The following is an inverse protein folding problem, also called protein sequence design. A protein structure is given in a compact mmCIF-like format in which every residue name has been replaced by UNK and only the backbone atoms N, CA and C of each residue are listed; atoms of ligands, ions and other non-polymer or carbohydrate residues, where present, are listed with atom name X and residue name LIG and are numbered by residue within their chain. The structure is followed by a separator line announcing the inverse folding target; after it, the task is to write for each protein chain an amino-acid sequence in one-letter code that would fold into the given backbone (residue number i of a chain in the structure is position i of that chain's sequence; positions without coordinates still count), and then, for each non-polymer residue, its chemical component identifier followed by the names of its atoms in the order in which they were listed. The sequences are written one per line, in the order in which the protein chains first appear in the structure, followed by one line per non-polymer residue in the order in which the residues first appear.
data_IF_729764897977
#
_entry.id   IF_729764897977
#
_cell.length_a   1.000
_cell.length_b   1.000
_cell.length_c   1.000
_cell.angle_alpha   90.00
_cell.angle_beta   90.00
_cell.angle_gamma   90.00
#
_symmetry.space_group_name_H-M   'P 1'
#
loop_
_entity.id
_entity.type
_entity.pdbx_description
1 polymer ?
#
# COMPACT_ATOMS: atom_id res chain seq x y z
N UNK A 1 3.43 14.22 -1.59
CA UNK A 1 3.70 14.41 -0.47
C UNK A 1 5.40 14.26 -0.27
N UNK A 2 6.27 15.22 -0.72
CA UNK A 2 7.76 15.25 -0.79
C UNK A 2 8.46 15.03 0.98
N UNK A 3 7.54 16.15 1.55
CA UNK A 3 8.30 16.16 2.70
C UNK A 3 8.31 14.90 4.06
N UNK A 4 7.42 14.11 3.67
CA UNK A 4 6.81 12.94 4.40
C UNK A 4 7.89 11.69 3.96
N UNK A 5 7.97 11.61 2.27
CA UNK A 5 8.33 10.56 2.13
C UNK A 5 10.21 10.65 2.08
N UNK A 6 10.84 12.00 2.24
CA UNK A 6 11.69 12.05 2.61
C UNK A 6 11.94 11.61 4.23
N UNK A 7 11.07 12.21 4.31
CA UNK A 7 11.43 11.56 6.45
C UNK A 7 11.20 10.24 6.58
N UNK A 8 10.27 9.40 6.06
CA UNK A 8 10.08 7.93 5.86
C UNK A 8 11.31 7.70 5.44
N UNK A 9 11.92 7.94 4.22
CA UNK A 9 13.16 7.17 3.74
C UNK A 9 14.38 7.26 5.25
N UNK A 10 14.07 8.21 6.03
CA UNK A 10 15.35 8.56 7.05
C UNK A 10 14.90 7.52 7.70
N UNK A 11 13.47 7.31 8.64
CA UNK A 11 13.35 6.72 9.49
C UNK A 11 13.36 5.05 8.95
N UNK A 12 14.04 4.54 7.52
CA UNK A 12 14.10 3.73 6.81
C UNK A 12 13.05 2.65 6.96
N UNK A 13 11.47 3.53 6.15
CA UNK A 13 10.69 2.66 5.48
C UNK A 13 11.06 1.71 4.07
N UNK A 14 10.96 1.02 4.13
CA UNK A 14 11.01 0.00 2.24
C UNK A 14 9.99 0.46 1.71
N UNK A 15 10.04 0.94 0.82
CA UNK A 15 9.61 1.61 -0.06
C UNK A 15 9.01 0.25 -1.67
N UNK A 16 7.77 -0.44 -2.12
CA UNK A 16 7.70 -1.36 -2.80
C UNK A 16 7.02 -0.92 -4.43
N UNK A 17 7.98 -0.68 -4.67
CA UNK A 17 7.80 -0.06 -6.28
C UNK A 17 7.47 -0.60 -7.06
N UNK A 18 5.95 -0.47 -7.77
CA UNK A 18 5.69 -1.30 -8.67
C UNK A 18 4.10 -2.61 -7.58
N UNK A 19 4.15 -2.39 -6.42
CA UNK A 19 2.78 -2.66 -5.66
C UNK A 19 1.47 -2.14 -6.76
N UNK A 20 0.88 -2.93 -7.30
CA UNK A 20 -0.32 -2.78 -7.60
C UNK A 20 -1.15 -2.90 -7.73
N UNK A 21 -2.39 -2.50 -7.27
CA UNK A 21 -4.19 -2.74 -6.94
C UNK A 21 -4.49 -3.97 -7.90
N UNK A 22 -5.61 -4.81 -7.39
CA UNK A 22 -6.24 -6.18 -8.16
C UNK A 22 -7.12 -5.94 -8.37
N UNK A 23 -8.02 -4.56 -7.92
CA UNK A 23 -9.24 -4.27 -8.29
C UNK A 23 -9.78 -2.91 -7.72
N UNK A 24 -10.80 -2.45 -8.16
CA UNK A 24 -11.15 -0.93 -8.01
C UNK A 24 -11.87 -0.66 -6.59
N UNK A 25 -11.97 -1.70 -5.52
CA UNK A 25 -12.45 -1.47 -4.67
C UNK A 25 -11.51 -1.82 -3.19
N UNK A 26 -11.80 -1.12 -2.28
CA UNK A 26 -10.79 -1.18 -1.19
C UNK A 26 -10.89 -2.31 -0.63
N UNK A 27 -12.00 -2.92 -0.44
CA UNK A 27 -12.01 -4.31 0.28
C UNK A 27 -10.73 -5.05 -0.30
N UNK A 28 -11.25 -5.57 -1.61
CA UNK A 28 -9.94 -6.40 -2.56
C UNK A 28 -8.53 -5.76 -2.14
N UNK A 29 -8.30 -4.87 -2.04
CA UNK A 29 -7.02 -4.45 -2.10
C UNK A 29 -6.43 -4.35 -0.53
N UNK A 30 -7.06 -4.33 0.53
CA UNK A 30 -6.65 -4.37 2.16
C UNK A 30 -7.11 -5.58 2.43
N UNK A 31 -8.29 -6.00 1.98
CA UNK A 31 -8.51 -7.36 3.41
C UNK A 31 -7.55 -8.50 3.05
N UNK A 32 -6.91 -8.47 1.74
CA UNK A 32 -5.88 -9.84 1.82
C UNK A 32 -4.73 -9.28 2.30
N UNK A 33 -4.32 -8.53 3.14
CA UNK A 33 -3.05 -7.53 4.33
C UNK A 33 -4.20 -8.00 5.25
N UNK A 34 -4.80 -7.67 5.90
CA UNK A 34 -4.92 -7.39 7.28
C UNK A 34 -6.07 -8.60 7.22
N UNK A 35 -6.10 -9.98 6.42
CA UNK A 35 -7.12 -11.40 6.94
C UNK A 35 -5.93 -12.33 6.83
N UNK A 36 -5.14 -12.44 5.58
CA UNK A 36 -4.58 -13.27 4.89
C UNK A 36 -5.52 -14.15 3.63
N UNK A 37 -6.23 -13.96 3.65
CA UNK A 37 -7.33 -14.30 2.52
C UNK A 37 -7.51 -13.63 1.17
N UNK A 38 -7.08 -14.76 0.25
CA UNK A 38 -7.23 -14.17 -1.17
C UNK A 38 -8.50 -13.76 -1.78
N UNK A 39 -9.13 -12.99 -1.79
CA UNK A 39 -10.42 -12.35 -2.67
C UNK A 39 -10.33 -12.65 -4.16
N UNK A 40 -11.69 -12.73 -4.82
CA UNK A 40 -12.05 -12.56 -6.03
C UNK A 40 -11.52 -11.03 -6.98
N UNK A 41 -10.89 -11.07 -7.85
CA UNK A 41 -11.16 -9.45 -8.16
C UNK A 41 -12.68 -9.27 -8.54
N UNK A 42 -13.40 -7.98 -8.36
CA UNK A 42 -14.52 -7.53 -8.52
C UNK A 42 -14.05 -6.30 -8.96
N UNK A 43 -14.86 -6.42 -10.46
CA UNK A 43 -14.99 -4.56 -11.11
C UNK A 43 -16.44 -4.21 -10.72
N UNK A 44 -16.63 -3.18 -10.21
CA UNK A 44 -17.92 -2.35 -9.64
C UNK A 44 -18.56 -2.92 -8.95
N UNK A 45 -18.22 -3.80 -7.84
CA UNK A 45 -19.18 -4.07 -7.01
C UNK A 45 -20.03 -3.83 -5.90
N UNK A 46 -21.25 -4.37 -6.04
CA UNK A 46 -22.35 -3.64 -4.53
C UNK A 46 -21.55 -4.03 -3.02
N UNK A 47 -19.92 -3.96 -2.77
CA UNK A 47 -19.49 -4.52 -1.25
C UNK A 47 -19.59 -5.30 -1.30
N UNK A 48 -20.40 -6.51 -1.19
CA UNK A 48 -19.79 -8.50 -1.26
C UNK A 48 -18.75 -8.93 -2.08
N UNK A 49 -18.25 -9.61 -1.22
CA UNK A 49 -16.34 -10.11 -1.71
C UNK A 49 -16.38 -11.57 -1.16
N UNK A 50 -16.19 -12.38 -2.59
CA UNK A 50 -16.12 -13.31 -2.89
C UNK A 50 -14.43 -13.98 -2.71
N UNK A 51 -14.40 -15.26 -1.77
CA UNK A 51 -13.51 -15.41 -1.29
C UNK A 51 -12.91 -16.79 -2.47
N UNK A 52 -11.91 -17.19 -2.88
CA UNK A 52 -11.44 -18.23 -4.32
C UNK A 52 -12.80 -19.22 -4.17
N UNK A 53 -13.09 -19.62 -2.71
CA UNK A 53 -13.39 -21.06 -2.54
C UNK A 53 -15.05 -20.76 -2.81
N UNK A 54 -15.43 -19.39 -3.08
CA UNK A 54 -17.00 -19.08 -3.86
C UNK A 54 -17.82 -18.50 -2.47
N UNK A 55 -17.30 -18.71 -1.02
CA UNK A 55 -17.78 -18.07 0.09
C UNK A 55 -17.62 -16.89 -0.07
N UNK A 56 -19.17 -15.76 1.10
CA UNK A 56 -19.33 -14.76 0.80
C UNK A 56 -18.88 -14.20 2.18
N UNK A 57 -17.43 -13.28 2.56
CA UNK A 57 -17.32 -12.73 3.61
C UNK A 57 -18.36 -11.38 3.76
N UNK A 58 -19.09 -11.72 4.60
CA UNK A 58 -19.73 -10.89 5.95
C UNK A 58 -18.82 -10.40 6.90
N UNK A 59 -18.21 -8.77 6.31
CA UNK A 59 -17.51 -8.18 7.08
C UNK A 59 -18.01 -7.79 8.36
N UNK A 60 -19.59 -7.19 8.57
CA UNK A 60 -20.18 -6.73 9.82
C UNK A 60 -19.89 -8.34 10.38
N UNK A 61 -20.26 -9.37 10.31
CA UNK A 61 -19.63 -10.60 11.15
C UNK A 61 -18.05 -11.05 11.58
N UNK A 62 -17.45 -10.18 10.45
CA UNK A 62 -16.05 -10.51 11.08
C UNK A 62 -15.90 -9.46 12.83
N UNK A 63 -15.75 -10.37 13.73
CA UNK A 63 -16.07 -9.55 14.84
C UNK A 63 -15.06 -8.88 15.20
N UNK A 64 -14.92 -8.07 15.73
CA UNK A 64 -13.52 -6.85 15.62
C UNK A 64 -12.25 -7.23 16.54
N UNK A 65 -11.56 -7.25 16.02
CA UNK A 65 -9.80 -7.25 16.00
C UNK A 65 -9.65 -5.24 16.18
N UNK A 66 -10.59 -4.74 15.31
CA UNK A 66 -10.18 -3.55 14.81
C UNK A 66 -10.96 -2.91 15.75
N UNK A 67 -10.71 -2.02 16.35
CA UNK A 67 -11.30 -0.53 17.27
C UNK A 67 -10.40 0.30 16.04
N UNK A 68 -11.45 0.41 14.53
CA UNK A 68 -11.22 1.28 13.69
C UNK A 68 -10.99 2.86 14.30
N UNK A 69 -9.64 2.88 14.63
CA UNK A 69 -9.50 4.80 14.67
C UNK A 69 -9.71 5.54 13.82
N UNK A 70 -10.79 6.10 13.20
CA UNK A 70 -10.87 7.38 12.52
C UNK A 70 -10.80 8.12 12.89
N UNK A 71 -9.82 9.02 12.51
CA UNK A 71 -9.21 10.43 12.50
C UNK A 71 -8.05 10.80 13.42
N UNK A 72 -6.93 11.54 13.23
CA UNK A 72 -6.55 11.92 13.95
C UNK A 72 -5.24 11.22 14.29
N UNK A 73 -4.02 11.51 13.50
CA UNK A 73 -2.43 11.36 13.46
C UNK A 73 -2.44 11.12 15.39
N UNK A 74 -2.69 12.23 15.87
CA UNK A 74 -2.47 12.05 17.14
C UNK A 74 -3.30 11.00 18.40
N UNK A 75 -3.87 10.22 17.74
CA UNK A 75 -4.36 9.36 18.19
C UNK A 75 -3.60 7.80 18.38
N UNK A 76 -2.81 7.67 16.94
CA UNK A 76 -2.01 6.56 17.01
C UNK A 76 -0.42 6.96 17.94
N UNK A 77 -0.25 7.60 18.09
CA UNK A 77 1.15 8.15 19.20
C UNK A 77 0.44 7.77 20.60
N UNK A 78 -0.73 8.27 20.80
CA UNK A 78 -1.25 8.13 22.05
C UNK A 78 -1.88 6.66 22.24
N UNK A 79 -2.08 6.05 21.31
CA UNK A 79 -2.82 4.28 21.67
C UNK A 79 -1.49 3.34 21.40
N UNK A 80 -0.26 3.52 20.89
CA UNK A 80 0.39 2.96 20.83
C UNK A 80 1.61 3.39 22.15
N UNK A 81 1.67 4.74 22.29
CA UNK A 81 2.38 4.38 23.78
C UNK A 81 1.58 3.90 25.30
N UNK A 82 0.11 4.31 24.95
CA UNK A 82 -0.83 3.85 26.14
C UNK A 82 -0.87 2.48 26.36
N UNK A 83 -0.97 1.60 25.31
CA UNK A 83 -0.96 -0.01 24.69
C UNK A 83 0.56 -0.62 24.50
N UNK A 84 1.96 -0.22 25.26
CA UNK A 84 2.94 -0.28 24.56
C UNK A 84 3.02 -1.71 25.74
N UNK A 85 2.52 -1.83 26.37
CA UNK A 85 2.80 -3.37 27.32
C UNK A 85 1.95 -4.59 27.10
N UNK A 86 1.13 -4.29 26.01
CA UNK A 86 0.51 -5.19 25.31
C UNK A 86 0.83 -5.03 23.80
N UNK A 87 0.54 -6.89 23.03
CA UNK A 87 0.11 -7.03 22.23
C UNK A 87 -0.91 -6.33 20.95
N UNK A 88 -0.77 -5.00 20.24
CA UNK A 88 -1.78 -4.48 20.32
C UNK A 88 -1.89 -4.12 18.26
N UNK A 89 -3.43 -3.98 18.04
CA UNK A 89 -2.99 -3.88 16.54
C UNK A 89 -3.97 -2.77 16.16
N UNK A 90 -3.57 -2.03 15.63
CA UNK A 90 -4.22 -0.46 14.47
C UNK A 90 -4.35 -0.55 13.22
N UNK A 91 -5.57 -0.16 13.02
CA UNK A 91 -5.98 0.48 11.78
C UNK A 91 -6.68 1.73 11.23
N UNK A 92 -6.36 2.70 10.18
CA UNK A 92 -6.32 3.88 10.49
C UNK A 92 -6.64 4.15 8.90
N UNK A 93 -7.76 4.03 8.71
CA UNK A 93 -8.41 4.87 7.38
C UNK A 93 -8.76 5.81 7.00
N UNK A 94 -7.93 6.46 6.02
CA UNK A 94 -8.03 8.18 6.34
C UNK A 94 -8.59 8.86 4.45
N UNK A 95 -9.92 8.56 4.80
CA UNK A 95 -10.23 8.85 3.11
C UNK A 95 -10.99 10.30 3.22
N UNK A 96 -11.41 11.27 4.07
CA UNK A 96 -11.91 12.22 3.99
C UNK A 96 -11.11 13.09 3.21
N UNK A 97 -9.47 13.24 3.38
CA UNK A 97 -8.72 14.59 2.60
C UNK A 97 -8.42 13.82 1.28
N UNK A 98 -8.30 13.02 0.84
CA UNK A 98 -7.96 12.21 -0.12
C UNK A 98 -8.54 11.75 -1.09
N UNK A 99 -10.11 11.50 -1.39
CA UNK A 99 -11.23 10.82 -1.67
C UNK A 99 -11.64 11.53 -2.63
N UNK A 100 -11.74 13.06 -2.41
CA UNK A 100 -12.59 13.56 -3.78
C UNK A 100 -11.70 14.79 -4.13
N UNK A 101 -10.83 15.03 -3.97
CA UNK A 101 -9.57 16.12 -4.01
C UNK A 101 -8.28 15.61 -4.13
N UNK A 102 -7.85 14.89 -5.52
CA UNK A 102 -6.83 14.92 -5.42
C UNK A 102 -5.70 15.90 -4.64
N UNK A 103 -5.69 17.43 -5.22
CA UNK A 103 -4.80 18.47 -4.74
C UNK A 103 -4.87 18.27 -3.03
N UNK A 104 -5.34 17.69 -2.54
CA UNK A 104 -5.72 18.32 -0.86
C UNK A 104 -4.51 17.10 -0.31
N UNK A 105 -3.90 15.71 -1.04
CA UNK A 105 -2.67 15.38 -0.49
C UNK A 105 -1.64 16.19 -0.15
N UNK A 106 -1.86 17.10 -0.66
CA UNK A 106 -0.21 18.26 -0.83
C UNK A 106 -0.71 18.63 1.03
N UNK A 107 -2.17 19.10 1.59
CA UNK A 107 -2.32 19.61 3.10
C UNK A 107 -1.72 18.39 4.06
N UNK A 108 -1.91 17.46 3.40
CA UNK A 108 -1.30 16.28 4.48
C UNK A 108 0.23 16.05 4.79
N UNK A 109 1.20 16.35 3.65
CA UNK A 109 2.45 16.18 3.45
C UNK A 109 2.81 16.60 4.88
N UNK A 110 3.01 17.82 5.07
CA UNK A 110 3.41 18.52 6.59
C UNK A 110 2.82 17.87 7.52
N UNK A 111 1.61 17.40 8.12
CA UNK A 111 1.01 16.78 9.11
C UNK A 111 1.66 15.49 9.03
N UNK A 112 1.71 14.93 8.18
CA UNK A 112 1.70 12.84 8.30
C UNK A 112 3.68 13.24 8.76
N UNK A 113 4.45 14.33 7.86
CA UNK A 113 6.04 14.19 8.62
C UNK A 113 5.90 14.56 10.26
N UNK A 114 4.86 15.67 10.37
CA UNK A 114 5.12 16.20 11.76
C UNK A 114 4.99 14.91 12.51
N UNK A 115 3.38 14.11 12.44
CA UNK A 115 3.19 12.50 13.20
C UNK A 115 4.38 11.60 13.50
N UNK A 116 5.08 11.52 11.85
CA UNK A 116 5.81 10.43 11.82
C UNK A 116 7.40 10.84 12.39
N UNK A 117 7.83 12.22 12.96
CA UNK A 117 8.81 12.69 13.58
C UNK A 117 8.40 12.26 15.72
N UNK A 118 6.92 12.45 15.80
CA UNK A 118 6.45 12.30 16.93
C UNK A 118 6.46 11.09 17.14
N UNK A 119 5.94 10.27 16.78
CA UNK A 119 6.62 8.81 16.35
C UNK A 119 8.11 8.13 16.55
N UNK A 120 8.47 8.81 15.95
CA UNK A 120 9.80 8.51 16.16
C UNK A 120 10.62 8.79 17.59
N UNK A 121 10.37 10.10 17.89
CA UNK A 121 10.93 10.78 19.34
C UNK A 121 10.33 10.05 20.24
N UNK A 122 8.90 9.59 20.34
CA UNK A 122 8.55 8.76 21.82
C UNK A 122 8.68 7.73 21.44
N UNK A 123 9.49 7.19 20.74
CA UNK A 123 10.16 5.38 20.41
C UNK A 123 9.38 4.40 19.88
N UNK A 124 8.51 4.55 19.38
CA UNK A 124 7.17 3.61 18.76
C UNK A 124 7.72 3.08 17.80
N UNK A 125 8.55 3.23 17.07
CA UNK A 125 8.91 2.86 15.82
C UNK A 125 10.27 1.57 16.37
N UNK A 126 10.63 1.59 17.20
CA UNK A 126 11.73 0.93 18.10
C UNK A 126 10.85 -0.66 18.42
N UNK A 127 9.72 -0.75 18.53
CA UNK A 127 8.63 -1.91 18.98
C UNK A 127 7.65 -2.01 18.18
N UNK A 128 7.45 -1.31 17.15
CA UNK A 128 6.00 -1.12 16.43
C UNK A 128 6.64 -1.56 14.78
N UNK A 129 5.97 -2.32 14.30
CA UNK A 129 5.76 -2.58 12.51
C UNK A 129 4.93 -1.29 12.47
N UNK A 130 5.22 -0.50 11.35
CA UNK A 130 4.28 0.65 10.53
C UNK A 130 4.04 0.17 8.75
N UNK A 131 2.87 0.38 8.46
CA UNK A 131 2.76 0.16 7.00
C UNK A 131 1.66 1.03 7.00
N UNK A 132 2.24 1.81 5.66
CA UNK A 132 1.21 2.96 5.43
C UNK A 132 1.14 2.74 4.07
N UNK A 133 0.25 2.56 3.50
CA UNK A 133 -0.33 2.23 2.02
C UNK A 133 -1.21 2.95 1.61
N UNK A 134 -1.65 3.24 0.43
CA UNK A 134 -2.94 3.10 -0.29
C UNK A 134 -3.80 2.04 -1.05
N UNK A 135 -5.44 2.24 -1.01
CA UNK A 135 -5.93 1.00 -1.35
C UNK A 135 -5.82 1.07 -2.93
N UNK A 136 -6.18 2.37 -3.54
CA UNK A 136 -5.78 3.06 -4.90
C UNK A 136 -5.18 4.03 -5.05
N UNK A 137 -4.97 4.05 -6.04
CA UNK A 137 -4.21 6.01 -6.67
C UNK A 137 -5.44 6.56 -6.82
N UNK A 138 -5.29 7.62 -7.44
CA UNK A 138 -6.22 8.69 -7.94
C UNK A 138 -7.43 8.50 -8.89
N UNK A 139 -8.54 8.07 -8.65
CA UNK A 139 -9.42 7.80 -9.16
C UNK A 139 -10.49 8.90 -9.65
N UNK A 140 -10.45 10.14 -9.30
CA UNK A 140 -11.12 11.73 -9.70
C UNK A 140 -9.93 12.30 -10.77
N UNK A 141 -11.43 13.12 -10.74
CA UNK A 141 -10.81 14.31 -12.02
C UNK A 141 -10.99 13.75 -13.22
N UNK A 142 -10.27 14.50 -14.63
CA UNK A 142 -10.11 14.22 -15.59
C UNK A 142 -8.42 13.61 -15.83
N UNK A 143 -7.96 13.98 -14.91
CA UNK A 143 -6.30 13.39 -14.98
C UNK A 143 -6.27 11.48 -15.02
N UNK A 144 -7.16 10.83 -14.23
CA UNK A 144 -7.39 9.57 -14.63
C UNK A 144 -7.42 9.00 -15.97
N UNK A 145 -7.94 9.81 -16.80
CA UNK A 145 -7.69 9.15 -18.62
C UNK A 145 -6.29 9.78 -19.25
N UNK A 146 -5.64 10.11 -18.66
CA UNK A 146 -4.02 10.05 -18.97
C UNK A 146 -3.34 9.34 -18.56
N UNK A 147 -2.55 8.90 -19.82
CA UNK A 147 -1.49 7.50 -19.36
C UNK A 147 -0.78 7.69 -18.11
N UNK A 148 -0.59 8.57 -17.35
CA UNK A 148 -0.03 8.55 -16.20
C UNK A 148 -0.69 8.78 -15.20
N UNK A 149 -1.98 8.82 -15.31
CA UNK A 149 -3.02 9.02 -14.43
C UNK A 149 -3.55 7.64 -13.91
N UNK A 150 -3.31 7.18 -15.77
CA UNK A 150 -4.13 5.62 -15.51
C UNK A 150 -2.51 4.24 -14.72
N UNK A 151 -1.65 4.80 -14.48
CA UNK A 151 -0.10 4.37 -14.11
C UNK A 151 -0.50 4.65 -12.16
N UNK A 152 -0.69 6.12 -11.97
CA UNK A 152 -0.55 6.37 -11.05
C UNK A 152 -2.10 5.82 -10.26
N UNK A 153 -3.03 5.35 -10.52
CA UNK A 153 -4.22 4.95 -10.10
C UNK A 153 -4.36 3.57 -9.91
N UNK A 154 -3.60 2.68 -10.76
CA UNK A 154 -2.83 1.65 -10.30
C UNK A 154 -1.96 0.92 -9.26
N UNK A 155 -0.88 2.11 -9.05
CA UNK A 155 -0.24 2.10 -7.97
C UNK A 155 -0.13 2.63 -6.71
N UNK A 156 -1.15 2.55 -5.84
CA UNK A 156 -0.64 3.57 -4.46
C UNK A 156 0.93 3.01 -4.01
N UNK A 157 0.59 3.59 -3.16
CA UNK A 157 1.79 3.58 -2.24
C UNK A 157 1.56 2.33 -1.40
N UNK A 158 2.63 1.47 -1.50
CA UNK A 158 3.09 0.82 -0.57
C UNK A 158 4.20 0.55 0.41
N UNK A 159 4.25 0.87 1.64
CA UNK A 159 5.44 1.02 2.22
C UNK A 159 5.54 0.49 4.05
N UNK A 160 6.79 -0.14 4.00
CA UNK A 160 6.92 -1.03 5.45
C UNK A 160 8.05 -0.63 5.78
N UNK A 161 7.79 -0.07 7.32
CA UNK A 161 9.07 -0.16 8.43
C UNK A 161 8.95 -1.01 9.02
N UNK A 162 9.86 -1.58 9.80
CA UNK A 162 10.08 -3.17 11.04
C UNK A 162 9.97 -2.72 12.04
N UNK A 163 10.37 -3.06 13.40
CA UNK A 163 11.08 -2.77 14.91
C UNK A 163 12.37 -2.93 14.51
N UNK A 164 13.08 -1.69 14.77
CA UNK A 164 14.83 -1.77 14.64
C UNK A 164 15.16 -3.65 15.64
N UNK A 165 14.33 -3.71 16.73
CA UNK A 165 15.09 -4.91 17.63
C UNK A 165 14.67 -6.00 16.20
N UNK A 166 13.55 -5.93 15.72
CA UNK A 166 13.44 -7.18 14.17
C UNK A 166 14.40 -6.96 13.38
N UNK A 167 14.30 -5.87 13.05
CA UNK A 167 15.97 -5.82 12.12
C UNK A 167 17.41 -6.31 12.41
N UNK A 168 17.22 -6.41 13.58
CA UNK A 168 18.72 -6.41 14.26
C UNK A 168 18.88 -8.08 14.20
N UNK A 169 17.36 -8.89 15.05
CA UNK A 169 17.21 -10.18 15.49
C UNK A 169 17.12 -10.62 13.73
N UNK A 170 16.88 -10.30 13.25
CA UNK A 170 16.40 -11.44 11.48
C UNK A 170 17.16 -10.59 10.31
N UNK A 171 18.14 -10.40 10.30
CA UNK A 171 19.32 -9.91 9.13
C UNK A 171 19.17 -10.15 7.95
N UNK A 172 18.81 -11.45 7.75
CA UNK A 172 18.42 -12.60 6.64
C UNK A 172 17.39 -11.98 5.95
N UNK A 173 16.24 -12.10 6.97
CA UNK A 173 14.53 -11.48 7.04
C UNK A 173 14.57 -10.33 6.19
N UNK A 174 15.86 -9.57 6.66
CA UNK A 174 15.53 -8.00 6.26
C UNK A 174 16.29 -7.81 5.23
N UNK A 175 17.16 -8.24 4.63
CA UNK A 175 17.94 -8.73 3.32
C UNK A 175 16.96 -8.82 2.10
N UNK A 176 15.71 -9.61 2.70
CA UNK A 176 14.80 -10.49 1.68
C UNK A 176 14.10 -9.42 1.24
N UNK A 177 13.31 -8.56 2.15
CA UNK A 177 12.53 -7.76 2.48
C UNK A 177 12.72 -6.51 1.34
N UNK A 178 14.19 -6.12 1.84
CA UNK A 178 14.77 -4.97 0.92
C UNK A 178 14.85 -5.79 -0.44
N UNK A 179 14.97 -6.87 -0.66
CA UNK A 179 15.25 -7.34 -2.86
C UNK A 179 13.73 -7.65 -2.96
N UNK A 180 12.74 -7.89 -2.78
CA UNK A 180 11.56 -7.84 -2.54
C UNK A 180 10.49 -6.64 -3.03
N UNK A 181 11.17 -5.76 -2.49
CA UNK A 181 10.86 -4.07 -2.74
C UNK A 181 10.03 -3.87 -3.87
N UNK A 182 11.46 -4.55 -4.79
CA UNK A 182 11.34 -3.90 -6.61
C UNK A 182 10.40 -5.40 -7.44
N UNK A 183 10.46 -6.64 -6.09
CA UNK A 183 9.82 -8.02 -7.30
C UNK A 183 9.84 -8.70 -6.09
N UNK A 184 8.64 -9.35 -5.77
CA UNK A 184 8.70 -9.97 -4.49
C UNK A 184 6.80 -10.88 -5.52
N UNK A 185 7.44 -12.18 -4.92
CA UNK A 185 5.78 -13.19 -4.06
C UNK A 185 5.72 -12.83 -2.97
N UNK A 186 6.41 -12.48 -1.87
CA UNK A 186 5.88 -12.52 -0.32
C UNK A 186 7.04 -11.52 0.39
N UNK A 187 7.14 -10.99 1.14
CA UNK A 187 7.51 -10.06 1.98
C UNK A 187 9.17 -10.80 1.98
N UNK A 188 9.33 -12.16 2.70
CA UNK A 188 10.56 -12.43 3.38
C UNK A 188 10.94 -13.71 2.60
N UNK A 189 9.79 -14.33 1.93
CA UNK A 189 10.36 -15.38 1.17
C UNK A 189 10.80 -14.81 -0.63
N UNK A 190 11.44 -16.26 -1.34
CA UNK A 190 11.74 -16.34 -2.45
C UNK A 190 12.28 -15.19 -3.21
N UNK A 191 13.30 -15.01 -3.97
CA UNK A 191 13.90 -13.81 -5.13
C UNK A 191 12.89 -14.48 -6.75
N UNK A 192 11.71 -13.24 -6.84
CA UNK A 192 11.12 -13.53 -7.95
C UNK A 192 11.66 -14.30 -9.54
N UNK A 193 11.77 -14.66 -10.23
CA UNK A 193 11.99 -14.90 -11.28
C UNK A 193 11.76 -13.33 -12.27
N UNK A 194 12.92 -12.92 -13.09
CA UNK A 194 12.89 -12.20 -13.91
C UNK A 194 11.66 -12.54 -14.66
N UNK A 195 11.51 -13.43 -15.18
CA UNK A 195 9.83 -13.85 -16.25
C UNK A 195 8.37 -13.62 -15.52
N UNK A 196 8.28 -13.33 -14.40
CA UNK A 196 7.00 -13.38 -13.75
C UNK A 196 6.25 -11.92 -13.97
N UNK A 197 4.98 -12.54 -14.68
CA UNK A 197 4.17 -11.84 -15.63
C UNK A 197 3.08 -11.04 -14.59
N UNK A 198 2.49 -10.03 -15.06
CA UNK A 198 1.40 -9.32 -14.34
C UNK A 198 0.01 -10.66 -14.38
N UNK A 199 -0.10 -11.38 -15.00
CA UNK A 199 -0.93 -12.83 -14.94
C UNK A 199 -0.36 -13.39 -13.73
N UNK A 200 0.50 -14.01 -14.22
CA UNK A 200 1.59 -14.66 -12.84
C UNK A 200 1.35 -14.57 -11.77
N UNK A 201 0.88 -13.09 -10.99
CA UNK A 201 0.67 -12.21 -10.31
C UNK A 201 -1.08 -12.38 -9.94
N UNK A 202 -1.73 -12.61 -10.45
CA UNK A 202 -3.48 -12.80 -10.28
C UNK A 202 -3.46 -11.60 -10.71
N UNK A 203 -2.67 -10.32 -11.19
CA UNK A 203 -3.48 -9.36 -11.63
C UNK A 203 -4.31 -9.40 -13.03
N UNK A 204 -5.48 -9.04 -12.64
CA UNK A 204 -6.15 -8.88 -14.24
C UNK A 204 -5.67 -7.64 -15.14
N UNK A 205 -5.52 -8.02 -16.57
CA UNK A 205 -4.36 -7.88 -17.47
C UNK A 205 -5.04 -5.97 -17.33
N UNK A 206 -6.19 -5.59 -17.35
CA UNK A 206 -6.57 -3.90 -17.30
C UNK A 206 -6.86 -3.17 -16.35
N UNK A 207 -5.38 -4.08 -15.36
CA UNK A 207 -4.96 -3.15 -14.03
C UNK A 207 -3.26 -3.92 -13.98
N UNK A 208 -2.54 -4.18 -15.03
CA UNK A 208 -1.29 -4.23 -15.04
C UNK A 208 -0.61 -3.09 -16.20
N UNK A 209 0.47 -2.59 -15.34
CA UNK A 209 1.19 -1.20 -15.66
C UNK A 209 2.05 -1.49 -16.96
N UNK A 210 1.87 -2.43 -17.54
CA UNK A 210 2.62 -2.86 -18.75
C UNK A 210 1.37 -2.72 -19.69
N UNK A 211 1.16 -1.47 -19.81
CA UNK A 211 0.20 -0.78 -21.02
C UNK A 211 1.22 -0.41 -22.34
N UNK A 212 0.59 -1.27 -23.39
CA UNK A 212 0.69 -1.45 -24.90
C UNK A 212 0.79 0.20 -25.07
N UNK A 213 1.32 1.13 -25.50
CA UNK A 213 1.11 2.66 -25.99
C UNK A 213 0.16 2.23 -27.62
N UNK A 214 -1.18 2.50 -27.17
CA UNK A 214 -1.82 2.64 -28.13
C UNK A 214 -1.34 4.73 -28.42
N UNK A 215 -1.15 4.26 -29.51
CA UNK A 215 0.44 5.88 -30.43
C UNK A 215 -0.83 6.66 -30.42
N UNK A 216 -0.89 7.24 -29.34
CA UNK A 216 -1.24 9.29 -29.76
C UNK A 216 -0.73 9.90 -29.64
N UNK A 217 0.23 10.56 -30.57
CA UNK A 217 1.27 11.10 -30.59
C UNK A 217 1.44 12.43 -30.90
N UNK A 218 1.03 12.97 -29.53
CA UNK A 218 1.93 14.45 -28.64
C UNK A 218 1.94 14.59 -27.40
N UNK A 219 2.09 13.89 -26.83
CA UNK A 219 2.35 14.15 -25.00
C UNK A 219 3.64 13.01 -24.52
N UNK A 220 3.74 11.89 -25.16
CA UNK A 220 4.73 10.50 -25.02
C UNK A 220 6.20 10.98 -24.74
N UNK A 221 6.79 12.08 -24.50
CA UNK A 221 7.90 12.00 -24.99
C UNK A 221 9.12 12.04 -24.18
N UNK A 222 8.53 12.24 -22.71
CA UNK A 222 9.40 12.31 -21.01
C UNK A 222 9.40 10.90 -21.10
N UNK A 223 9.14 10.17 -20.62
CA UNK A 223 8.28 9.02 -20.23
C UNK A 223 8.69 7.45 -20.53
N UNK A 224 10.23 6.98 -20.80
CA UNK A 224 10.50 5.82 -21.92
C UNK A 224 10.86 4.64 -21.28
N UNK A 225 11.37 4.60 -20.59
CA UNK A 225 12.44 3.55 -19.92
C UNK A 225 12.26 2.76 -18.51
N UNK A 226 10.94 3.16 -17.56
CA UNK A 226 10.77 2.83 -16.27
C UNK A 226 10.20 1.70 -15.79
N UNK A 227 8.86 2.01 -16.61
CA UNK A 227 7.49 0.94 -16.35
C UNK A 227 7.03 -0.50 -17.01
N UNK A 228 8.06 -1.22 -17.53
CA UNK A 228 7.70 -2.20 -17.87
C UNK A 228 8.32 -3.77 -16.81
N UNK A 229 8.59 -3.27 -16.07
CA UNK A 229 9.30 -4.50 -15.67
C UNK A 229 9.50 -5.04 -13.84
N UNK A 230 8.44 -3.93 -13.30
CA UNK A 230 8.24 -3.95 -11.70
C UNK A 230 6.77 -4.43 -11.44
N UNK A 231 6.86 -5.38 -11.02
CA UNK A 231 5.61 -5.98 -10.30
C UNK A 231 6.04 -6.69 -9.05
N UNK A 232 5.73 -5.96 -7.67
CA UNK A 232 6.28 -6.19 -6.62
C UNK A 232 5.90 -7.12 -6.17
N UNK A 233 4.71 -6.92 -5.37
CA UNK A 233 3.91 -7.99 -4.56
C UNK A 233 2.13 -7.93 -4.81
N UNK A 234 1.83 -8.99 -4.98
CA UNK A 234 0.73 -9.18 -4.21
C UNK A 234 0.26 -10.11 -3.23
N UNK A 235 -0.38 -9.41 -2.15
CA UNK A 235 -0.61 -10.02 -1.16
C UNK A 235 -1.81 -10.90 -1.22
#
# INVERSE_FOLDING_TARGET
MPKSYEYMKKLGFLFFEGYTKIADNSNVNLLPILTGRSFKPQVGGNGVELVKDGQILDFEKLQPLWKIMSGYYFLLERFSKKYSDYCHFSFNFLTLISHDHPSHIELLDQKLRTALEQLHNSGVFNTSAFVIMGDHGNRISSIQRSYVGRIEERTPLFSIRLPDAFAQKYPEKMHRLKLNTKRGISLFEEIVSPKRSCLDAGIPPNFCLCMDKQGNSRLDRLVTERTEKNVSIVM
#
